data_IF_941593263083
#
_entry.id   IF_941593263083
#
_cell.length_a   1.000
_cell.length_b   1.000
_cell.length_c   1.000
_cell.angle_alpha   90.00
_cell.angle_beta   90.00
_cell.angle_gamma   90.00
#
_symmetry.space_group_name_H-M   'P 1'
#
loop_
_entity.id
_entity.type
_entity.pdbx_description
1 polymer ?
#
# COMPACT_ATOMS: atom_id res chain seq x y z
N UNK A 1 -6.14 -10.60 -0.70
CA UNK A 1 -6.56 -10.73 0.82
C UNK A 1 -6.64 -9.90 1.58
N UNK A 2 -6.77 -9.56 3.06
CA UNK A 2 -7.01 -8.73 3.68
C UNK A 2 -5.56 -8.39 4.29
N UNK A 3 -4.78 -7.45 4.58
CA UNK A 3 -3.59 -6.75 4.87
C UNK A 3 -4.11 -6.05 6.45
N UNK A 4 -5.28 -5.79 6.51
CA UNK A 4 -5.97 -5.35 7.77
C UNK A 4 -7.28 -5.57 8.01
N UNK A 5 -7.78 -6.51 8.60
CA UNK A 5 -9.27 -6.30 8.98
C UNK A 5 -9.63 -5.28 9.85
N UNK A 6 -8.99 -4.36 10.77
CA UNK A 6 -9.44 -3.41 11.39
C UNK A 6 -10.23 -2.22 10.31
N UNK A 7 -9.72 -2.28 8.69
CA UNK A 7 -9.64 -0.87 8.15
C UNK A 7 -10.48 -1.50 6.74
N UNK A 8 -10.49 -2.63 6.53
CA UNK A 8 -10.75 -3.10 5.31
C UNK A 8 -9.71 -3.35 4.29
N UNK A 9 -8.53 -3.42 4.76
CA UNK A 9 -7.37 -3.10 3.57
C UNK A 9 -6.87 -3.95 2.99
N UNK A 10 -7.09 -4.19 1.84
CA UNK A 10 -6.57 -5.30 0.70
C UNK A 10 -5.41 -5.08 0.55
N UNK A 11 -4.68 -6.29 -0.81
CA UNK A 11 -3.49 -6.00 -1.16
C UNK A 11 -4.07 -5.03 -2.84
N UNK A 12 -5.29 -5.51 -2.98
CA UNK A 12 -5.34 -3.89 -4.00
C UNK A 12 -5.25 -2.81 -3.58
N UNK A 13 -5.64 -2.47 -2.49
CA UNK A 13 -6.01 -1.49 -2.03
C UNK A 13 -4.75 -0.49 -2.00
N UNK A 14 -3.15 -1.38 -1.50
CA UNK A 14 -1.93 -1.13 -1.29
C UNK A 14 -1.32 -0.96 -2.84
N UNK A 15 -2.02 -1.59 -3.84
CA UNK A 15 -1.27 -1.31 -5.47
C UNK A 15 -1.79 -0.60 -6.08
N UNK A 16 -2.68 0.01 -5.36
CA UNK A 16 -3.49 1.25 -5.94
C UNK A 16 -2.56 2.54 -5.41
N UNK A 17 -2.02 2.36 -4.27
CA UNK A 17 -1.25 3.10 -3.63
C UNK A 17 -0.31 3.39 -4.17
N UNK A 18 0.23 2.34 -4.62
CA UNK A 18 1.98 2.32 -5.06
C UNK A 18 1.56 3.00 -6.32
N UNK A 19 0.80 2.60 -7.44
CA UNK A 19 0.77 3.08 -8.37
C UNK A 19 0.48 4.85 -8.15
N UNK A 20 -0.04 5.73 -7.18
CA UNK A 20 0.18 6.61 -6.81
C UNK A 20 1.13 7.20 -6.25
N UNK A 21 2.18 6.69 -6.25
CA UNK A 21 3.37 7.01 -5.69
C UNK A 21 3.78 6.70 -4.06
N UNK A 22 2.46 6.57 -3.54
CA UNK A 22 2.96 6.14 -1.92
C UNK A 22 3.17 4.48 -1.92
N UNK A 23 4.70 4.95 -1.62
CA UNK A 23 4.87 3.28 -1.00
C UNK A 23 5.88 3.65 -0.05
N UNK A 24 6.03 4.66 0.65
CA UNK A 24 7.24 4.80 1.98
C UNK A 24 6.45 4.61 3.07
N UNK A 25 6.91 3.45 4.11
CA UNK A 25 5.89 2.93 5.24
C UNK A 25 5.36 4.12 5.89
N UNK A 26 5.86 4.74 6.28
CA UNK A 26 5.09 6.22 7.28
C UNK A 26 3.85 6.95 6.15
N UNK A 27 3.75 7.18 4.58
CA UNK A 27 2.78 7.44 4.29
C UNK A 27 1.86 6.34 3.98
N UNK A 28 2.50 5.06 3.92
CA UNK A 28 1.35 3.97 3.51
C UNK A 28 0.11 3.90 5.36
N UNK A 29 1.24 4.32 6.48
CA UNK A 29 0.28 4.31 7.53
C UNK A 29 -0.59 5.54 7.80
N UNK A 30 -0.27 6.45 7.20
CA UNK A 30 -0.62 7.93 6.96
C UNK A 30 -2.22 7.44 6.21
N UNK A 31 -1.67 6.80 4.93
CA UNK A 31 -3.09 6.84 3.96
C UNK A 31 -4.21 6.35 4.48
N UNK A 32 -3.60 4.76 5.10
CA UNK A 32 -4.19 3.95 5.63
C UNK A 32 -5.07 4.07 7.09
N UNK A 33 -4.41 5.32 7.71
CA UNK A 33 -5.35 5.38 9.25
C UNK A 33 -4.48 4.22 10.14
N UNK A 34 -3.25 3.54 9.97
CA UNK A 34 -2.82 2.39 10.96
C UNK A 34 -3.03 3.07 12.08
N UNK A 35 -2.47 4.00 12.55
CA UNK A 35 -2.24 4.23 13.96
C UNK A 35 -3.39 5.35 14.44
N UNK A 36 -4.52 5.60 13.96
CA UNK A 36 -5.86 6.10 14.63
C UNK A 36 -6.15 5.23 15.48
N UNK A 37 -7.13 5.86 16.43
CA UNK A 37 -7.53 5.36 17.98
C UNK A 37 -8.61 4.50 16.91
N UNK A 38 -8.79 3.65 17.46
CA UNK A 38 -9.71 1.94 17.73
C UNK A 38 -8.65 1.17 16.28
N UNK A 39 -7.67 1.57 15.96
CA UNK A 39 -6.72 0.13 14.84
C UNK A 39 -6.27 -0.35 15.89
N UNK A 40 -6.51 -1.82 15.74
CA UNK A 40 -5.64 -2.74 16.60
C UNK A 40 -4.34 -2.43 16.68
N UNK A 41 -3.71 -1.93 15.84
CA UNK A 41 -2.18 -1.44 15.36
C UNK A 41 -1.27 -2.55 14.94
N UNK A 42 -1.72 -3.96 14.84
CA UNK A 42 -0.90 -5.57 14.46
C UNK A 42 -0.54 -5.40 13.38
N UNK A 43 -1.17 -4.88 12.08
CA UNK A 43 -0.89 -4.86 10.32
C UNK A 43 0.21 -3.26 10.39
N UNK A 44 0.46 -2.38 11.49
CA UNK A 44 1.35 -1.60 11.17
C UNK A 44 2.72 -2.17 11.58
N UNK A 45 2.76 -3.54 12.23
CA UNK A 45 3.99 -3.93 12.55
C UNK A 45 4.69 -4.45 11.33
N UNK A 46 3.85 -4.96 10.46
CA UNK A 46 4.27 -5.32 9.48
C UNK A 46 4.40 -4.55 7.97
N UNK A 47 4.58 -3.56 8.08
CA UNK A 47 3.83 -2.26 7.27
C UNK A 47 4.87 -2.58 6.13
N UNK A 48 6.64 -3.31 6.38
CA UNK A 48 7.34 -3.69 5.00
C UNK A 48 6.46 -4.26 3.80
N UNK A 49 5.99 -5.11 4.74
CA UNK A 49 5.32 -6.19 3.39
C UNK A 49 4.08 -5.05 2.12
N UNK A 50 3.76 -4.53 3.20
CA UNK A 50 2.64 -3.06 2.64
C UNK A 50 3.53 -2.22 1.63
N UNK A 51 4.86 -1.69 2.48
CA UNK A 51 5.80 -1.14 0.93
C UNK A 51 6.44 -2.12 0.20
N UNK A 52 6.74 -3.46 0.05
CA UNK A 52 6.98 -4.48 -0.79
C UNK A 52 5.94 -4.68 -2.11
N UNK A 53 4.90 -5.03 -1.32
CA UNK A 53 3.02 -4.63 -2.36
C UNK A 53 3.50 -3.57 -3.48
N UNK A 54 3.46 -1.98 -2.73
CA UNK A 54 3.47 -0.94 -3.01
C UNK A 54 4.52 -0.74 -3.76
N UNK A 55 5.88 -0.82 -3.80
CA UNK A 55 6.90 -0.82 -4.64
C UNK A 55 6.89 -2.19 -5.94
N UNK A 56 6.19 -3.12 -5.70
CA UNK A 56 5.95 -4.07 -6.75
C UNK A 56 5.58 -3.30 -8.15
N UNK A 57 4.47 -2.42 -7.60
CA UNK A 57 3.63 -2.13 -9.20
C UNK A 57 4.15 -0.44 -9.30
N UNK A 58 4.81 0.08 -8.35
CA UNK A 58 5.67 1.57 -8.40
C UNK A 58 6.81 1.80 -9.59
N UNK A 59 7.41 0.01 -9.44
CA UNK A 59 8.60 0.02 -10.30
C UNK A 59 8.45 -0.49 -11.96
N UNK A 60 6.87 -0.61 -12.15
CA UNK A 60 6.15 -0.73 -13.29
C UNK A 60 5.79 0.59 -13.72
N UNK A 61 7.24 1.43 -14.65
CA UNK A 61 7.35 1.86 -15.78
C UNK A 61 6.40 1.40 -16.95
N UNK A 62 5.68 2.25 -17.38
CA UNK A 62 4.60 1.90 -18.66
C UNK A 62 5.19 1.46 -19.70
N UNK A 63 6.17 0.44 -19.59
CA UNK A 63 6.32 -0.30 -21.12
C UNK A 63 5.32 -0.86 -22.29
N UNK A 64 4.25 -0.03 -22.25
CA UNK A 64 3.47 0.09 -23.76
C UNK A 64 3.33 1.82 -23.97
N UNK A 65 4.45 2.19 -24.31
CA UNK A 65 4.22 3.33 -25.21
C UNK A 65 4.92 3.81 -26.29
N UNK A 66 5.03 2.63 -27.17
CA UNK A 66 4.77 2.36 -29.11
C UNK A 66 4.05 1.86 -29.75
N UNK A 67 4.12 3.23 -31.16
CA UNK A 67 3.02 2.80 -31.96
C UNK A 67 1.70 3.50 -31.64
N UNK A 68 1.39 4.95 -32.42
CA UNK A 68 1.57 5.08 -34.24
C UNK A 68 2.16 6.15 -33.91
#
# INVERSE_FOLDING_TARGET
>A
MYLCLCKGITDSDIREAGQAGIVMPCQLKAKFGLKDPGCCGRCSKNIDEFAQIAMSVHQTPSSNGVRS
#
